data_IF_555840797650
#
_entry.id   IF_555840797650
#
_cell.length_a   1.000
_cell.length_b   1.000
_cell.length_c   1.000
_cell.angle_alpha   90.00
_cell.angle_beta   90.00
_cell.angle_gamma   90.00
#
_symmetry.space_group_name_H-M   'P 1'
#
loop_
_entity.id
_entity.type
_entity.pdbx_description
1 polymer ?
#
# COMPACT_ATOMS: atom_id res chain seq x y z
N UNK A 1 14.50 26.77 -15.93
CA UNK A 1 15.37 27.40 -14.98
C UNK A 1 14.25 27.73 -13.83
N UNK A 2 13.85 26.51 -12.85
CA UNK A 2 13.51 26.54 -11.64
C UNK A 2 13.99 25.76 -10.46
N UNK A 3 14.61 26.81 -9.79
CA UNK A 3 15.30 25.89 -8.86
C UNK A 3 14.42 25.50 -7.99
N UNK A 4 14.41 23.69 -7.62
CA UNK A 4 13.78 23.05 -6.59
C UNK A 4 14.61 23.88 -4.93
N UNK A 5 14.42 24.61 -4.61
CA UNK A 5 14.55 24.85 -3.27
C UNK A 5 14.67 23.70 -2.40
N UNK A 6 15.75 23.09 -2.19
CA UNK A 6 16.03 21.86 -0.97
C UNK A 6 15.55 22.38 0.49
N UNK A 7 14.47 22.49 0.91
CA UNK A 7 14.29 22.43 2.20
C UNK A 7 14.88 21.02 2.81
N UNK A 8 16.16 21.44 3.36
CA UNK A 8 17.03 21.04 4.09
C UNK A 8 16.42 20.86 5.67
N UNK A 9 15.81 20.03 6.20
CA UNK A 9 15.16 20.59 7.62
C UNK A 9 16.73 20.41 8.32
N UNK A 10 16.77 21.81 8.63
CA UNK A 10 18.07 22.09 10.07
C UNK A 10 17.73 21.11 11.22
N UNK A 11 18.05 20.22 11.69
CA UNK A 11 17.86 19.17 11.99
C UNK A 11 18.02 19.39 13.76
N UNK A 12 16.70 19.23 14.65
CA UNK A 12 16.93 19.66 16.31
C UNK A 12 18.29 18.82 16.48
N UNK A 13 18.26 17.38 15.63
CA UNK A 13 19.82 16.85 15.93
C UNK A 13 20.94 17.40 16.21
N UNK A 14 21.44 18.88 15.43
CA UNK A 14 22.83 19.50 16.37
C UNK A 14 22.65 20.14 17.53
N UNK A 15 20.95 20.12 18.29
CA UNK A 15 20.74 20.80 19.47
C UNK A 15 20.92 19.82 20.16
N UNK A 16 20.18 18.50 20.18
CA UNK A 16 20.51 17.39 21.22
C UNK A 16 22.12 17.15 21.46
N UNK A 17 22.90 16.59 20.33
CA UNK A 17 24.58 16.85 20.52
C UNK A 17 24.68 17.66 20.81
N UNK A 18 24.48 18.85 21.05
CA UNK A 18 25.38 20.34 21.99
C UNK A 18 24.90 19.78 23.34
N UNK A 19 23.76 19.85 23.67
CA UNK A 19 23.57 19.25 25.12
C UNK A 19 24.19 17.86 25.86
N UNK A 20 24.14 17.04 24.97
CA UNK A 20 25.25 16.18 25.44
C UNK A 20 26.84 16.68 25.63
N UNK A 21 27.14 17.06 24.81
CA UNK A 21 28.65 17.54 24.78
C UNK A 21 28.66 18.68 26.07
N UNK A 22 27.96 19.29 26.68
CA UNK A 22 27.84 20.49 27.81
C UNK A 22 27.52 19.29 28.68
N UNK A 23 26.82 18.43 28.96
CA UNK A 23 26.84 17.38 30.16
C UNK A 23 28.13 16.61 30.41
N UNK A 24 28.85 16.29 29.04
CA UNK A 24 30.07 15.59 29.34
C UNK A 24 31.06 16.21 29.96
N UNK A 25 31.20 17.36 29.43
CA UNK A 25 32.05 18.50 29.70
C UNK A 25 31.82 19.12 31.01
N UNK A 26 30.80 19.19 31.79
CA UNK A 26 30.66 19.35 32.79
C UNK A 26 30.92 18.06 34.45
N UNK A 27 30.72 17.31 33.95
CA UNK A 27 30.91 15.60 34.72
C UNK A 27 32.93 15.98 34.52
N UNK A 28 33.41 16.10 33.57
CA UNK A 28 35.00 16.26 33.53
C UNK A 28 35.52 17.44 33.68
N UNK A 29 34.59 18.91 34.29
CA UNK A 29 35.01 19.61 34.36
C UNK A 29 35.29 19.33 36.59
N UNK A 30 33.84 18.73 37.18
CA UNK A 30 34.12 18.73 37.90
C UNK A 30 34.81 17.69 38.63
N UNK A 31 35.47 16.24 38.00
CA UNK A 31 36.60 15.65 38.44
C UNK A 31 37.73 16.42 38.24
N UNK A 32 37.96 17.03 36.80
CA UNK A 32 39.39 18.19 36.98
C UNK A 32 39.54 18.64 38.82
N UNK A 33 38.42 19.78 39.37
CA UNK A 33 38.03 20.37 40.55
C UNK A 33 38.76 19.07 41.41
N UNK A 34 37.74 17.86 41.19
CA UNK A 34 38.49 16.80 42.51
C UNK A 34 40.16 16.29 42.48
N UNK A 35 40.81 16.50 40.81
CA UNK A 35 42.00 16.15 40.97
C UNK A 35 43.32 16.92 41.67
N UNK A 36 42.34 18.23 41.57
CA UNK A 36 43.58 19.07 42.30
C UNK A 36 43.54 19.70 43.84
N UNK A 37 42.43 18.11 44.61
CA UNK A 37 42.06 18.32 45.74
C UNK A 37 43.77 17.91 46.40
N UNK A 38 43.67 17.49 47.51
CA UNK A 38 44.69 17.49 48.20
C UNK A 38 44.55 16.80 49.61
N UNK A 39 44.21 15.50 49.81
CA UNK A 39 43.79 15.02 51.00
C UNK A 39 42.79 13.09 50.90
N UNK A 40 42.77 12.82 52.07
CA UNK A 40 42.05 11.51 52.33
C UNK A 40 40.72 11.33 51.65
N UNK A 41 39.77 12.67 51.12
CA UNK A 41 38.51 12.35 50.69
C UNK A 41 38.70 12.51 49.23
N UNK A 42 40.03 12.54 48.54
CA UNK A 42 39.66 12.61 46.84
C UNK A 42 38.94 11.51 46.67
N UNK A 43 39.53 10.39 46.68
CA UNK A 43 38.83 8.97 46.27
C UNK A 43 37.07 9.09 46.61
N UNK A 44 36.80 9.70 47.92
CA UNK A 44 35.27 9.57 47.92
C UNK A 44 34.55 10.45 47.46
N UNK A 45 34.93 11.61 46.93
CA UNK A 45 34.36 12.72 46.27
C UNK A 45 34.49 12.41 44.78
N UNK A 46 34.96 11.30 44.34
CA UNK A 46 35.27 10.94 42.21
C UNK A 46 34.51 9.69 42.56
N UNK A 47 34.28 8.85 43.71
CA UNK A 47 33.34 7.70 43.66
C UNK A 47 31.70 8.31 43.37
N UNK A 48 31.56 9.60 44.52
CA UNK A 48 30.55 10.18 44.65
C UNK A 48 29.84 10.47 43.06
N UNK A 49 30.67 11.48 42.27
CA UNK A 49 30.47 12.46 40.87
C UNK A 49 30.53 11.46 39.69
N UNK A 50 31.08 9.74 40.14
CA UNK A 50 30.69 8.73 38.71
C UNK A 50 29.48 7.91 39.40
N UNK A 51 29.36 7.83 40.44
CA UNK A 51 27.75 6.84 40.83
C UNK A 51 26.85 8.31 40.31
N UNK A 52 26.76 9.68 40.33
CA UNK A 52 25.53 10.32 39.94
C UNK A 52 25.97 10.57 38.65
N UNK A 53 27.33 10.54 38.02
CA UNK A 53 27.16 9.81 36.41
C UNK A 53 26.35 9.12 36.18
N UNK A 54 26.66 7.69 36.50
CA UNK A 54 25.98 6.46 35.90
C UNK A 54 24.47 6.29 35.98
N UNK A 55 24.10 7.22 37.41
CA UNK A 55 22.67 7.00 37.85
C UNK A 55 21.91 8.21 36.65
N UNK A 56 22.70 9.64 36.08
CA UNK A 56 21.87 10.16 35.32
C UNK A 56 21.75 9.04 33.76
N UNK A 57 23.11 8.31 33.62
CA UNK A 57 22.98 7.50 32.56
C UNK A 57 21.72 6.55 32.41
N UNK A 58 21.92 6.12 33.64
CA UNK A 58 20.67 4.77 33.46
C UNK A 58 19.30 6.05 33.47
N UNK A 59 18.83 6.79 33.46
CA UNK A 59 17.63 7.94 33.53
C UNK A 59 17.60 8.04 32.21
N UNK A 60 18.73 8.65 31.54
CA UNK A 60 18.61 8.29 29.80
C UNK A 60 18.03 7.40 29.22
N UNK A 61 19.49 6.44 29.56
CA UNK A 61 18.56 5.28 28.81
C UNK A 61 17.65 4.64 28.99
N UNK A 62 16.34 5.00 30.14
CA UNK A 62 15.25 4.59 30.57
C UNK A 62 14.44 5.66 29.69
N UNK A 63 14.51 6.94 29.46
CA UNK A 63 14.04 7.64 28.94
C UNK A 63 14.32 7.25 27.50
N UNK A 64 15.12 7.11 26.50
CA UNK A 64 15.41 6.47 25.60
C UNK A 64 14.59 5.65 25.38
N UNK A 65 14.86 4.61 25.73
CA UNK A 65 14.01 3.15 25.80
C UNK A 65 12.36 3.41 25.55
N UNK A 66 11.87 3.95 26.36
CA UNK A 66 10.15 4.51 26.71
C UNK A 66 10.00 5.22 25.57
N UNK A 67 11.42 6.16 25.08
CA UNK A 67 10.63 6.81 23.85
C UNK A 67 10.60 6.53 22.33
N UNK A 68 11.51 4.77 22.60
CA UNK A 68 11.67 4.30 21.23
C UNK A 68 10.65 3.57 21.10
N UNK A 69 9.91 2.53 22.15
CA UNK A 69 8.65 2.09 22.31
C UNK A 69 7.55 2.76 22.05
N UNK A 70 7.57 3.87 22.72
CA UNK A 70 6.00 4.67 22.08
C UNK A 70 6.36 4.77 20.48
N UNK A 71 7.43 5.36 20.02
CA UNK A 71 7.33 5.62 18.78
C UNK A 71 7.42 4.19 17.89
N UNK A 72 7.56 3.19 18.48
CA UNK A 72 7.54 1.79 17.72
C UNK A 72 6.07 1.27 17.78
N UNK A 73 5.13 1.65 19.36
CA UNK A 73 3.91 1.59 18.88
C UNK A 73 2.97 2.62 18.49
N UNK A 74 3.62 3.77 17.62
CA UNK A 74 2.71 4.81 17.31
C UNK A 74 2.96 4.17 16.11
N UNK A 75 4.33 4.22 15.01
CA UNK A 75 4.13 3.41 14.14
C UNK A 75 3.75 2.34 13.57
N UNK A 76 3.53 0.92 14.55
CA UNK A 76 2.95 -0.13 14.01
C UNK A 76 1.38 -0.25 14.26
N UNK A 77 0.69 1.36 14.72
CA UNK A 77 -0.54 1.68 15.10
C UNK A 77 -1.08 2.66 13.45
N UNK A 78 -0.35 3.29 13.33
CA UNK A 78 -0.31 3.88 11.65
C UNK A 78 -0.13 2.86 10.65
N UNK A 79 0.54 1.88 10.66
CA UNK A 79 0.79 1.12 9.62
C UNK A 79 -0.27 0.00 9.33
N UNK A 80 -1.32 -0.41 10.59
CA UNK A 80 -1.83 -0.90 10.92
C UNK A 80 -3.67 -0.22 10.37
N UNK A 81 -4.00 0.72 10.60
CA UNK A 81 -4.72 1.56 10.17
C UNK A 81 -4.69 1.71 8.36
N UNK A 82 -3.20 1.94 7.93
CA UNK A 82 -3.01 2.37 6.51
C UNK A 82 -3.22 0.89 5.70
N UNK A 83 -3.22 -0.04 6.28
CA UNK A 83 -3.03 -1.73 5.46
C UNK A 83 -4.48 -1.66 5.57
N UNK A 84 -5.13 -1.50 6.58
CA UNK A 84 -6.77 -1.36 6.42
C UNK A 84 -7.13 -0.59 5.58
N UNK A 85 -7.09 0.99 5.22
CA UNK A 85 -7.34 1.43 4.45
C UNK A 85 -6.89 0.68 2.55
N UNK A 86 -5.64 0.30 2.53
CA UNK A 86 -5.39 0.07 1.49
C UNK A 86 -6.34 -1.33 1.36
N UNK A 87 -6.46 -1.94 2.19
CA UNK A 87 -7.45 -3.37 1.49
C UNK A 87 -8.63 -2.65 1.39
N UNK A 88 -9.23 -1.91 1.79
CA UNK A 88 -10.65 -1.07 1.25
C UNK A 88 -10.45 -1.02 0.23
N UNK A 89 -9.32 0.00 -0.59
CA UNK A 89 -9.49 0.69 -1.98
C UNK A 89 -9.29 -0.56 -2.52
N UNK A 90 -8.59 -1.32 -2.55
CA UNK A 90 -8.21 -2.66 -3.45
C UNK A 90 -9.60 -3.69 -3.43
N UNK A 91 -10.35 -3.58 -2.59
CA UNK A 91 -11.91 -4.29 -2.36
C UNK A 91 -12.62 -3.35 -3.86
N UNK A 92 -12.86 -2.43 -3.13
CA UNK A 92 -13.44 -0.91 -4.20
C UNK A 92 -12.64 -1.05 -5.68
N UNK A 93 -11.83 -1.11 -5.96
CA UNK A 93 -11.02 -1.54 -7.74
C UNK A 93 -11.60 -2.97 -8.13
N UNK A 94 -11.37 -3.77 -7.03
CA UNK A 94 -11.60 -5.27 -7.45
C UNK A 94 -13.06 -5.25 -8.09
N UNK A 95 -13.82 -4.51 -7.22
CA UNK A 95 -15.75 -4.50 -7.67
C UNK A 95 -15.92 -3.97 -8.44
N UNK A 96 -15.55 -2.64 -8.86
CA UNK A 96 -15.08 -1.88 -10.18
C UNK A 96 -15.09 -2.85 -11.13
N UNK A 97 -13.53 -2.86 -10.98
CA UNK A 97 -12.92 -3.71 -12.22
C UNK A 97 -13.88 -5.06 -12.48
N UNK A 98 -14.45 -5.87 -11.84
CA UNK A 98 -15.31 -6.71 -12.28
C UNK A 98 -16.58 -6.38 -12.80
N UNK A 99 -17.30 -5.08 -12.29
CA UNK A 99 -18.62 -4.39 -13.18
C UNK A 99 -17.70 -4.24 -14.34
N UNK A 100 -16.92 -3.15 -14.70
CA UNK A 100 -16.84 -3.02 -15.99
C UNK A 100 -16.11 -3.87 -17.06
N UNK A 101 -15.32 -5.35 -16.75
CA UNK A 101 -15.37 -6.22 -17.31
C UNK A 101 -16.70 -6.75 -17.51
N UNK A 102 -17.57 -7.08 -16.87
CA UNK A 102 -19.27 -7.81 -17.17
C UNK A 102 -20.02 -6.92 -18.78
N UNK A 103 -19.39 -5.07 -18.45
CA UNK A 103 -20.36 -4.31 -19.43
C UNK A 103 -19.81 -4.63 -20.55
N UNK A 104 -18.28 -4.47 -21.10
CA UNK A 104 -17.26 -4.69 -21.71
C UNK A 104 -17.74 -6.15 -22.37
N UNK A 105 -17.84 -7.11 -21.74
CA UNK A 105 -18.24 -8.62 -22.25
C UNK A 105 -19.49 -8.85 -22.98
N UNK A 106 -20.55 -7.68 -21.92
CA UNK A 106 -21.88 -7.80 -22.71
C UNK A 106 -22.11 -6.51 -23.85
N UNK A 107 -21.18 -5.44 -24.50
CA UNK A 107 -20.84 -4.99 -25.09
C UNK A 107 -20.21 -5.81 -26.80
N UNK A 108 -19.11 -6.57 -26.23
CA UNK A 108 -18.41 -7.76 -27.03
C UNK A 108 -19.76 -8.35 -27.73
N UNK A 109 -20.27 -9.28 -27.12
CA UNK A 109 -21.25 -9.90 -27.39
C UNK A 109 -22.67 -9.45 -28.45
N UNK A 110 -22.81 -8.00 -27.94
CA UNK A 110 -23.56 -7.45 -28.89
C UNK A 110 -22.77 -7.18 -29.87
N UNK A 111 -21.97 -6.55 -29.92
CA UNK A 111 -20.97 -6.17 -31.33
C UNK A 111 -20.92 -7.82 -32.14
N UNK A 112 -20.27 -8.90 -31.56
CA UNK A 112 -20.82 -10.12 -32.28
C UNK A 112 -21.98 -10.33 -33.08
N UNK A 113 -23.54 -9.83 -31.93
CA UNK A 113 -24.56 -10.39 -32.49
C UNK A 113 -24.84 -9.06 -34.07
N UNK A 114 -24.34 -8.14 -34.25
CA UNK A 114 -24.68 -7.35 -34.90
C UNK A 114 -23.66 -7.42 -36.39
N UNK A 115 -22.80 -7.76 -36.10
CA UNK A 115 -21.83 -8.71 -37.09
C UNK A 115 -22.34 -9.97 -37.42
N UNK A 116 -22.63 -10.52 -36.59
CA UNK A 116 -23.88 -11.74 -37.50
C UNK A 116 -24.83 -11.48 -38.70
N UNK A 117 -25.66 -10.27 -37.92
CA UNK A 117 -26.85 -9.72 -38.44
C UNK A 117 -26.26 -9.09 -39.91
N UNK A 118 -25.21 -8.42 -39.77
CA UNK A 118 -24.89 -7.78 -41.11
C UNK A 118 -24.25 -8.66 -42.06
N UNK A 119 -23.41 -10.07 -41.53
CA UNK A 119 -23.31 -11.17 -42.26
C UNK A 119 -24.23 -11.92 -42.66
N UNK A 120 -25.54 -12.16 -42.54
CA UNK A 120 -26.62 -12.97 -42.90
C UNK A 120 -27.43 -11.85 -44.12
N UNK A 121 -27.44 -10.56 -43.79
CA UNK A 121 -28.42 -9.53 -45.05
C UNK A 121 -26.80 -9.30 -45.96
N UNK A 122 -26.28 -9.65 -46.00
CA UNK A 122 -24.97 -9.73 -46.70
C UNK A 122 -24.86 -11.17 -48.20
N UNK A 123 -25.37 -11.86 -47.27
CA UNK A 123 -25.37 -13.70 -47.84
C UNK A 123 -26.38 -13.79 -48.18
N UNK A 124 -27.36 -13.85 -47.46
CA UNK A 124 -28.79 -14.69 -48.05
C UNK A 124 -30.27 -12.67 -47.95
N UNK A 125 -29.95 -11.50 -47.78
CA UNK A 125 -30.44 -10.87 -48.16
C UNK A 125 -32.04 -10.78 -47.44
N UNK A 126 -31.80 -11.18 -45.93
CA UNK A 126 -32.48 -11.17 -45.53
C UNK A 126 -32.46 -10.78 -44.05
N UNK A 127 -32.62 -9.81 -43.26
CA UNK A 127 -32.41 -9.32 -41.92
C UNK A 127 -33.26 -10.41 -40.51
N UNK A 128 -32.76 -11.34 -40.29
CA UNK A 128 -33.15 -12.25 -39.03
C UNK A 128 -32.35 -12.01 -38.21
N UNK A 129 -32.75 -11.61 -37.04
CA UNK A 129 -32.01 -11.35 -35.55
C UNK A 129 -32.66 -13.27 -34.96
N UNK A 130 -33.05 -13.98 -35.56
CA UNK A 130 -33.52 -14.91 -34.88
C UNK A 130 -32.11 -16.03 -34.08
N UNK A 131 -32.25 -16.01 -33.00
CA UNK A 131 -30.87 -16.84 -32.18
C UNK A 131 -29.55 -15.55 -31.89
N UNK A 132 -30.12 -14.53 -32.12
CA UNK A 132 -28.91 -13.59 -31.79
C UNK A 132 -29.91 -12.63 -30.82
N UNK A 133 -29.25 -12.45 -29.58
CA UNK A 133 -29.85 -11.71 -28.13
C UNK A 133 -28.74 -10.64 -27.57
N UNK A 134 -29.53 -9.26 -27.92
CA UNK A 134 -28.62 -8.19 -27.62
C UNK A 134 -29.01 -7.55 -26.10
N UNK A 135 -27.95 -7.29 -25.48
CA UNK A 135 -28.56 -7.04 -24.20
C UNK A 135 -29.23 -5.71 -24.40
N UNK A 136 -30.12 -5.41 -23.13
CA UNK A 136 -30.92 -4.44 -22.85
C UNK A 136 -30.14 -3.30 -22.30
N UNK A 137 -30.47 -2.23 -22.97
CA UNK A 137 -29.61 -0.94 -21.76
C UNK A 137 -30.17 -0.27 -20.54
N UNK A 138 -29.56 -0.43 -19.62
CA UNK A 138 -30.36 -0.07 -18.03
C UNK A 138 -29.65 0.99 -18.17
N UNK A 139 -30.89 1.24 -17.08
CA UNK A 139 -30.58 3.20 -16.45
C UNK A 139 -28.90 3.12 -16.10
N UNK A 140 -28.30 2.03 -15.16
CA UNK A 140 -27.54 1.85 -14.59
C UNK A 140 -26.55 1.94 -15.76
N UNK A 141 -26.34 1.72 -17.08
CA UNK A 141 -25.40 1.60 -18.06
C UNK A 141 -25.48 2.92 -18.64
N UNK A 142 -26.87 4.14 -18.23
CA UNK A 142 -26.83 5.61 -18.92
C UNK A 142 -26.20 6.42 -18.20
N UNK A 143 -26.37 6.00 -16.63
CA UNK A 143 -26.47 7.14 -15.70
C UNK A 143 -25.11 6.59 -14.83
N UNK A 144 -24.89 5.20 -14.54
CA UNK A 144 -23.51 4.76 -13.72
C UNK A 144 -24.30 4.01 -12.93
N UNK A 145 -23.74 2.93 -12.17
CA UNK A 145 -24.10 2.76 -10.50
C UNK A 145 -24.10 4.18 -9.71
N UNK A 146 -25.61 4.77 -9.56
CA UNK A 146 -25.64 6.24 -8.82
C UNK A 146 -25.70 5.31 -7.36
N UNK A 147 -24.60 6.20 -6.98
CA UNK A 147 -23.97 6.38 -5.69
C UNK A 147 -24.10 7.79 -5.71
N UNK A 148 -25.31 8.75 -5.48
CA UNK A 148 -25.43 9.71 -4.66
C UNK A 148 -25.80 9.74 -3.51
N UNK A 149 -24.43 9.27 -3.08
CA UNK A 149 -23.78 9.47 -1.66
C UNK A 149 -23.26 11.03 -2.00
N UNK A 150 -24.20 11.59 -2.32
CA UNK A 150 -24.00 13.14 -1.72
C UNK A 150 -24.18 13.36 -0.53
N UNK A 151 -23.01 13.62 0.32
CA UNK A 151 -22.56 13.48 1.96
C UNK A 151 -24.11 14.85 2.30
N UNK A 152 -25.25 14.53 3.07
CA UNK A 152 -26.33 15.01 2.93
C UNK A 152 -26.14 16.60 3.80
N UNK A 153 -24.58 16.97 4.37
CA UNK A 153 -24.10 18.18 4.38
C UNK A 153 -24.28 19.17 3.57
N UNK A 154 -24.13 19.58 2.47
CA UNK A 154 -23.80 20.13 1.29
C UNK A 154 -24.90 20.87 0.48
N UNK A 155 -26.34 19.53 0.48
CA UNK A 155 -27.81 20.01 -0.11
C UNK A 155 -28.23 20.85 0.34
N UNK A 156 -28.07 21.26 1.77
CA UNK A 156 -29.67 22.47 2.01
C UNK A 156 -28.92 23.75 1.92
N UNK A 157 -27.89 24.18 1.53
CA UNK A 157 -27.53 25.59 1.29
C UNK A 157 -28.12 26.26 0.05
N UNK A 158 -28.08 25.32 -1.26
CA UNK A 158 -28.52 25.66 -2.43
C UNK A 158 -29.71 25.89 -2.77
N UNK A 159 -31.29 25.95 -1.58
CA UNK A 159 -32.44 25.87 -1.50
C UNK A 159 -32.85 27.62 -1.44
N UNK A 160 -31.86 27.79 -0.33
CA UNK A 160 -32.39 29.55 -0.21
C UNK A 160 -32.29 30.65 -0.77
N UNK A 161 -31.92 30.84 -1.90
CA UNK A 161 -31.38 31.71 -2.77
C UNK A 161 -32.27 32.39 -3.44
N UNK A 162 -33.70 31.38 -4.22
CA UNK A 162 -34.61 31.53 -5.65
C UNK A 162 -36.08 32.14 -4.76
N UNK A 163 -36.64 32.66 -3.76
CA UNK A 163 -37.56 32.79 -3.69
C UNK A 163 -38.12 33.81 -2.07
N UNK A 164 -37.37 34.63 -2.06
CA UNK A 164 -37.36 35.71 -1.28
C UNK A 164 -37.20 37.20 -1.92
N UNK A 165 -38.47 37.93 -3.36
CA UNK A 165 -38.71 38.67 -3.55
C UNK A 165 -40.44 39.10 -3.93
N UNK A 166 -40.93 39.35 -2.63
CA UNK A 166 -42.28 39.64 -2.99
C UNK A 166 -42.54 41.05 -4.18
N UNK A 167 -42.76 40.66 -5.24
CA UNK A 167 -42.93 41.50 -5.91
C UNK A 167 -43.92 40.72 -7.00
N UNK A 168 -45.51 41.28 -6.88
CA UNK A 168 -46.08 40.96 -7.95
C UNK A 168 -46.25 41.19 -8.67
N UNK A 169 -45.76 39.72 -9.89
CA UNK A 169 -46.31 40.40 -11.52
C UNK A 169 -47.44 40.87 -11.78
N UNK A 170 -48.14 42.05 -12.08
CA UNK A 170 -49.04 42.09 -12.98
C UNK A 170 -49.14 41.38 -14.08
N UNK A 171 -50.40 40.72 -14.36
CA UNK A 171 -50.45 40.17 -15.93
C UNK A 171 -50.64 41.42 -16.89
N UNK A 172 -49.74 41.72 -17.78
CA UNK A 172 -50.00 42.51 -18.87
C UNK A 172 -48.35 42.39 -19.39
N UNK A 173 -48.28 41.80 -20.56
CA UNK A 173 -46.85 41.91 -21.65
C UNK A 173 -48.16 41.71 -22.72
N UNK A 174 -48.59 42.67 -23.47
CA UNK A 174 -48.74 43.26 -24.95
C UNK A 174 -47.62 44.07 -25.22
N UNK A 175 -47.25 43.64 -27.07
CA UNK A 175 -46.81 44.51 -27.54
C UNK A 175 -44.89 44.79 -28.00
N UNK A 176 -44.30 43.72 -28.34
CA UNK A 176 -43.26 43.46 -29.06
C UNK A 176 -42.76 44.91 -29.96
N UNK A 177 -41.37 45.49 -28.71
CA UNK A 177 -40.65 46.09 -29.38
C UNK A 177 -39.29 45.59 -29.77
N UNK A 178 -38.26 46.07 -30.99
CA UNK A 178 -37.54 44.98 -30.98
C UNK A 178 -36.37 45.43 -30.68
N UNK A 179 -36.05 45.82 -30.01
CA UNK A 179 -34.48 46.66 -28.66
C UNK A 179 -34.10 45.56 -28.08
N UNK A 180 -35.00 44.47 -27.25
CA UNK A 180 -34.67 43.62 -26.42
C UNK A 180 -33.59 42.58 -27.20
N UNK A 181 -33.81 41.89 -28.30
CA UNK A 181 -33.13 41.13 -28.94
C UNK A 181 -31.44 40.96 -28.82
N UNK A 182 -31.24 42.56 -29.11
CA UNK A 182 -29.87 42.49 -29.33
C UNK A 182 -29.09 42.79 -27.61
N UNK A 183 -29.79 42.79 -26.81
CA UNK A 183 -29.38 42.45 -25.46
C UNK A 183 -29.06 41.11 -25.14
N UNK A 184 -30.05 39.99 -25.46
CA UNK A 184 -30.10 39.20 -25.68
C UNK A 184 -28.94 37.80 -26.14
N UNK A 185 -28.95 38.18 -27.47
CA UNK A 185 -27.63 38.20 -27.93
C UNK A 185 -26.16 38.75 -27.70
N UNK A 186 -26.13 39.34 -27.34
CA UNK A 186 -24.86 40.25 -26.10
C UNK A 186 -24.57 39.21 -25.19
N UNK A 187 -25.80 38.76 -24.43
CA UNK A 187 -25.58 37.96 -23.33
C UNK A 187 -25.55 36.64 -23.47
N UNK A 188 -25.67 36.13 -25.04
CA UNK A 188 -25.82 34.66 -25.08
C UNK A 188 -24.27 34.61 -25.51
N UNK A 189 -23.67 35.77 -26.16
CA UNK A 189 -21.94 35.78 -26.51
C UNK A 189 -20.85 35.45 -25.81
N UNK A 190 -21.69 36.85 -24.17
CA UNK A 190 -20.49 36.57 -23.35
C UNK A 190 -20.68 35.16 -22.12
N UNK A 191 -21.85 34.37 -22.55
CA UNK A 191 -22.14 33.21 -22.15
C UNK A 191 -21.21 32.23 -22.61
N UNK A 192 -21.24 32.44 -23.95
CA UNK A 192 -20.61 31.68 -24.55
C UNK A 192 -18.62 31.58 -24.19
N UNK A 193 -18.47 32.91 -24.68
CA UNK A 193 -17.35 33.12 -24.02
C UNK A 193 -16.88 33.03 -22.71
N UNK A 194 -17.59 32.72 -21.50
CA UNK A 194 -17.66 32.35 -20.32
C UNK A 194 -17.52 30.65 -20.25
N UNK A 195 -18.29 30.19 -21.14
CA UNK A 195 -18.24 28.51 -21.45
C UNK A 195 -16.65 27.90 -22.19
N UNK A 196 -16.34 28.95 -22.64
CA UNK A 196 -14.70 28.59 -23.34
C UNK A 196 -13.36 28.78 -22.74
N UNK A 197 -13.63 29.51 -21.63
CA UNK A 197 -12.76 29.49 -20.13
C UNK A 197 -13.21 28.57 -19.19
N UNK A 198 -14.26 27.48 -18.92
CA UNK A 198 -14.49 26.65 -18.48
C UNK A 198 -14.16 25.68 -19.14
N UNK A 199 -14.19 25.46 -20.79
CA UNK A 199 -13.15 24.89 -21.14
C UNK A 199 -11.57 24.95 -21.66
N UNK A 200 -11.18 25.67 -21.37
CA UNK A 200 -9.60 25.43 -20.97
C UNK A 200 -9.24 25.33 -19.79
N UNK A 201 -10.28 25.79 -18.66
CA UNK A 201 -9.49 25.30 -17.31
C UNK A 201 -9.89 23.95 -17.47
N UNK A 202 -10.94 23.40 -18.01
CA UNK A 202 -11.16 21.61 -18.04
C UNK A 202 -9.78 21.20 -18.74
N UNK A 203 -9.37 21.35 -19.74
CA UNK A 203 -8.21 20.52 -20.13
C UNK A 203 -7.20 20.92 -19.67
N UNK A 204 -7.08 22.04 -19.01
CA UNK A 204 -5.50 22.44 -18.39
C UNK A 204 -5.54 21.29 -16.86
N UNK A 205 -6.29 21.09 -16.22
CA UNK A 205 -7.14 20.28 -15.14
C UNK A 205 -6.57 18.48 -16.02
N UNK A 206 -7.32 18.18 -16.88
CA UNK A 206 -6.92 17.00 -17.20
C UNK A 206 -5.67 16.80 -17.91
N UNK A 207 -4.87 17.62 -18.68
CA UNK A 207 -3.74 17.61 -18.47
C UNK A 207 -2.47 17.34 -17.08
N UNK A 208 -3.12 18.34 -16.45
CA UNK A 208 -2.48 18.17 -15.03
C UNK A 208 -2.63 16.47 -14.24
N UNK A 209 -3.52 16.23 -14.51
CA UNK A 209 -4.42 15.08 -13.63
C UNK A 209 -3.21 14.00 -15.03
N UNK A 210 -3.34 13.97 -15.91
CA UNK A 210 -2.52 12.62 -17.21
C UNK A 210 -1.35 13.10 -15.82
N UNK A 211 -0.45 13.83 -15.86
CA UNK A 211 0.77 14.20 -15.64
C UNK A 211 1.03 13.63 -13.95
N UNK A 212 0.02 13.68 -13.15
CA UNK A 212 0.17 13.25 -11.90
C UNK A 212 -0.17 11.22 -12.32
N UNK A 213 -0.68 10.95 -13.17
CA UNK A 213 -1.18 9.68 -13.30
C UNK A 213 0.25 9.00 -14.17
N UNK A 214 0.88 9.84 -14.52
CA UNK A 214 2.23 9.43 -14.93
C UNK A 214 3.41 9.15 -14.23
N UNK A 215 3.07 10.12 -13.06
CA UNK A 215 3.97 9.91 -12.16
C UNK A 215 3.96 8.95 -11.33
N UNK A 216 2.27 8.67 -10.58
CA UNK A 216 2.09 7.33 -9.72
C UNK A 216 2.39 6.70 -10.80
N UNK A 217 2.12 6.22 -12.00
CA UNK A 217 2.49 5.00 -12.54
C UNK A 217 4.08 4.42 -12.23
N UNK A 218 5.20 5.74 -12.41
CA UNK A 218 6.54 5.23 -12.15
C UNK A 218 6.74 4.87 -11.10
N UNK A 219 6.13 5.58 -9.96
CA UNK A 219 6.20 4.88 -8.39
C UNK A 219 6.06 3.37 -8.13
N UNK A 220 4.16 3.31 -8.68
CA UNK A 220 4.17 1.84 -8.88
C UNK A 220 5.15 0.86 -9.22
N UNK A 221 6.10 1.49 -10.68
CA UNK A 221 7.08 0.73 -11.21
C UNK A 221 8.21 0.13 -10.75
N UNK A 222 8.31 1.49 -10.15
CA UNK A 222 9.78 1.16 -9.01
C UNK A 222 9.46 0.82 -7.77
N UNK A 223 8.08 0.38 -7.41
CA UNK A 223 8.02 0.03 -6.13
C UNK A 223 7.93 -2.00 -6.57
N UNK A 224 7.54 -2.05 -7.41
CA UNK A 224 7.31 -3.27 -8.52
C UNK A 224 8.57 -4.46 -8.24
N UNK A 225 9.67 -3.16 -8.78
CA UNK A 225 11.45 -3.25 -8.82
C UNK A 225 12.14 -4.20 -7.16
N UNK A 226 11.35 -3.05 -6.55
CA UNK A 226 11.70 -3.40 -5.04
C UNK A 226 11.30 -4.75 -4.56
N UNK A 227 10.44 -4.95 -4.91
CA UNK A 227 9.24 -5.93 -4.18
C UNK A 227 10.18 -7.54 -4.88
N UNK A 228 10.52 -7.17 -5.99
CA UNK A 228 11.20 -8.07 -7.11
C UNK A 228 12.43 -8.60 -6.67
N UNK A 229 13.54 -7.35 -5.96
CA UNK A 229 14.69 -7.38 -5.70
C UNK A 229 14.57 -8.19 -4.26
N UNK A 230 13.76 -7.89 -3.30
CA UNK A 230 13.55 -8.07 -1.85
C UNK A 230 13.18 -9.51 -1.82
N UNK A 231 12.42 -10.14 -3.09
CA UNK A 231 12.04 -11.93 -3.10
C UNK A 231 13.01 -12.36 -3.91
N UNK A 232 13.75 -11.92 -4.49
CA UNK A 232 14.86 -12.90 -4.56
C UNK A 232 15.90 -12.67 -4.04
N UNK A 233 16.50 -11.40 -2.84
CA UNK A 233 17.13 -11.70 -1.42
C UNK A 233 16.44 -12.50 -0.82
N UNK A 234 15.08 -12.73 -0.28
CA UNK A 234 15.19 -13.69 0.74
C UNK A 234 14.92 -14.91 0.02
N UNK A 235 14.64 -15.40 -1.11
CA UNK A 235 14.79 -16.97 -1.88
C UNK A 235 16.54 -17.24 -1.82
N UNK A 236 17.72 -16.13 -1.54
CA UNK A 236 19.02 -16.49 -1.94
C UNK A 236 19.23 -16.78 -0.20
N UNK A 237 18.62 -16.00 0.64
CA UNK A 237 18.53 -16.71 2.32
C UNK A 237 17.78 -17.69 2.49
N UNK A 238 16.97 -17.93 2.08
CA UNK A 238 16.31 -19.68 2.05
C UNK A 238 17.40 -21.09 1.99
N UNK A 239 17.55 -20.80 0.30
CA UNK A 239 18.81 -21.41 0.02
C UNK A 239 19.89 -21.61 0.57
N UNK A 240 20.73 -20.34 1.37
CA UNK A 240 21.70 -20.24 1.73
C UNK A 240 20.88 -20.86 3.92
N UNK A 241 20.03 -20.82 4.51
CA UNK A 241 19.58 -21.97 5.44
C UNK A 241 19.67 -23.00 5.09
N UNK A 242 19.01 -23.67 3.91
CA UNK A 242 18.44 -25.08 3.69
C UNK A 242 19.99 -25.60 3.32
N UNK A 243 21.27 -25.21 2.76
CA UNK A 243 22.52 -26.05 2.71
C UNK A 243 23.11 -25.90 4.25
N UNK A 244 23.08 -24.72 4.64
CA UNK A 244 23.49 -24.47 6.11
C UNK A 244 23.16 -26.04 6.89
N UNK A 245 21.49 -26.45 6.87
CA UNK A 245 21.20 -27.01 7.52
C UNK A 245 21.54 -28.45 7.15
N UNK A 246 21.57 -28.97 5.65
CA UNK A 246 22.50 -29.70 5.01
C UNK A 246 23.21 -30.29 5.73
N UNK A 247 24.26 -29.12 5.73
CA UNK A 247 25.76 -29.68 5.90
C UNK A 247 25.94 -29.95 7.74
N UNK A 248 24.51 -29.31 8.70
CA UNK A 248 24.81 -29.98 9.80
C UNK A 248 24.18 -31.34 9.91
N UNK A 249 23.27 -31.22 9.35
CA UNK A 249 22.64 -32.94 9.48
C UNK A 249 24.37 -33.91 8.95
N UNK A 250 24.29 -33.64 7.84
CA UNK A 250 26.39 -34.47 7.63
C UNK A 250 26.68 -34.43 8.20
N UNK A 251 27.28 -33.49 9.48
CA UNK A 251 28.21 -33.53 10.33
C UNK A 251 28.09 -34.66 11.71
N UNK A 252 26.63 -34.02 11.81
CA UNK A 252 25.98 -34.89 12.69
C UNK A 252 25.93 -35.98 12.54
N UNK A 253 25.71 -37.05 11.48
CA UNK A 253 25.63 -38.27 10.82
C UNK A 253 27.25 -38.76 10.90
N UNK A 254 28.67 -38.00 10.74
CA UNK A 254 29.34 -38.53 10.88
C UNK A 254 29.67 -38.27 12.47
N UNK A 255 29.35 -37.36 13.18
CA UNK A 255 29.75 -37.61 14.51
C UNK A 255 29.21 -38.75 15.31
N UNK A 256 28.20 -39.18 14.83
CA UNK A 256 27.78 -40.64 14.79
C UNK A 256 28.12 -41.78 14.87
N UNK A 257 28.81 -41.62 13.26
CA UNK A 257 29.59 -42.94 13.24
C UNK A 257 31.12 -42.93 14.13
N UNK A 258 31.59 -41.88 13.95
CA UNK A 258 32.77 -41.97 14.69
C UNK A 258 32.40 -42.59 16.16
N UNK A 259 31.26 -41.71 16.94
CA UNK A 259 30.97 -42.19 18.23
C UNK A 259 31.03 -44.06 18.23
N UNK A 260 29.96 -45.04 17.57
CA UNK A 260 29.74 -45.69 17.13
C UNK A 260 30.69 -46.93 17.09
N UNK A 261 31.97 -46.07 16.36
CA UNK A 261 33.06 -46.51 15.98
C UNK A 261 34.39 -46.83 17.14
N UNK A 262 33.98 -46.29 18.05
CA UNK A 262 35.39 -46.08 19.47
C UNK A 262 34.71 -46.70 20.14
N UNK A 263 33.15 -47.61 20.13
CA UNK A 263 32.94 -48.22 21.63
C UNK A 263 33.80 -49.82 20.98
N UNK A 264 35.04 -50.21 21.97
CA UNK A 264 35.48 -51.10 22.00
C UNK A 264 34.59 -52.34 22.78
N UNK A 265 34.71 -53.64 21.64
CA UNK A 265 34.00 -55.01 21.76
C UNK A 265 34.07 -55.22 23.31
N UNK A 266 34.44 -54.95 24.19
CA UNK A 266 34.53 -55.64 25.50
C UNK A 266 34.08 -55.80 26.34
N UNK A 267 32.53 -54.54 26.17
CA UNK A 267 31.67 -54.12 27.25
C UNK A 267 30.28 -54.69 26.61
N UNK A 268 29.88 -55.35 25.37
CA UNK A 268 28.94 -55.87 25.05
C UNK A 268 28.01 -57.31 25.82
N UNK A 269 28.22 -57.20 27.04
CA UNK A 269 28.02 -57.82 27.99
C UNK A 269 27.10 -57.75 29.55
N UNK A 270 27.17 -56.13 29.57
CA UNK A 270 26.95 -55.41 30.80
C UNK A 270 25.90 -54.03 30.89
N UNK A 271 25.15 -54.34 29.64
CA UNK A 271 24.30 -53.79 29.41
C UNK A 271 22.64 -53.76 28.89
N UNK A 272 21.94 -55.14 29.69
CA UNK A 272 20.76 -55.67 29.84
C UNK A 272 20.09 -55.32 31.07
N UNK A 273 20.48 -54.77 31.94
CA UNK A 273 20.33 -54.23 33.50
C UNK A 273 19.85 -52.94 33.21
N UNK A 274 19.94 -51.86 32.91
CA UNK A 274 19.73 -50.47 33.02
C UNK A 274 18.19 -49.81 32.23
N UNK A 275 17.56 -50.33 31.58
CA UNK A 275 16.28 -50.38 31.29
C UNK A 275 15.20 -50.16 32.73
N UNK A 276 15.66 -49.57 33.79
CA UNK A 276 14.63 -49.11 34.80
C UNK A 276 15.12 -47.91 35.39
N UNK A 277 13.83 -47.06 35.39
CA UNK A 277 14.23 -45.90 36.64
C UNK A 277 15.19 -44.41 35.62
N UNK A 278 14.46 -44.06 34.97
CA UNK A 278 13.92 -42.58 35.05
C UNK A 278 12.85 -42.38 34.64
N UNK A 279 11.64 -42.46 35.26
CA UNK A 279 10.64 -41.11 35.17
C UNK A 279 10.73 -39.88 36.05
N UNK A 280 10.03 -39.33 35.00
CA UNK A 280 10.15 -37.79 35.74
C UNK A 280 11.32 -36.53 35.39
N UNK A 281 10.99 -35.99 33.87
CA UNK A 281 10.61 -34.34 34.63
C UNK A 281 9.89 -33.95 33.24
N UNK A 282 8.74 -34.01 33.33
CA UNK A 282 7.32 -33.50 32.38
C UNK A 282 8.23 -31.88 32.63
N UNK A 283 8.37 -31.42 31.41
CA UNK A 283 8.25 -29.87 31.06
C UNK A 283 7.60 -29.96 29.87
N UNK A 284 6.22 -29.90 29.71
CA UNK A 284 5.31 -29.58 28.93
C UNK A 284 6.07 -28.58 27.50
N UNK A 285 6.75 -28.44 26.74
CA UNK A 285 6.59 -27.20 25.86
C UNK A 285 5.52 -27.32 25.17
N UNK A 286 5.05 -26.38 25.42
CA UNK A 286 3.57 -26.41 24.41
C UNK A 286 4.05 -26.48 22.81
N UNK A 287 2.56 -26.86 22.04
CA UNK A 287 3.06 -26.68 20.69
C UNK A 287 3.09 -24.98 20.29
N UNK A 288 3.69 -24.49 19.84
CA UNK A 288 3.24 -23.17 19.05
C UNK A 288 2.89 -23.54 18.00
N UNK A 289 1.61 -22.92 17.93
CA UNK A 289 0.75 -23.18 17.07
C UNK A 289 1.51 -22.13 16.37
N UNK A 290 1.86 -22.17 14.90
CA UNK A 290 2.57 -21.54 13.77
C UNK A 290 0.56 -21.51 13.39
N UNK A 291 0.48 -20.43 13.92
CA UNK A 291 -0.64 -19.86 12.45
C UNK A 291 0.20 -19.73 11.45
N UNK A 292 -0.10 -20.52 10.62
CA UNK A 292 -0.50 -20.89 9.30
C UNK A 292 -1.17 -20.36 9.16
N UNK A 293 -1.13 -18.73 8.62
CA UNK A 293 -1.57 -18.00 7.52
C UNK A 293 -2.21 -19.08 6.66
N UNK A 294 -3.80 -19.02 6.94
CA UNK A 294 -4.61 -19.71 5.68
C UNK A 294 -4.84 -18.58 5.21
N UNK A 295 -3.69 -17.67 3.81
CA UNK A 295 -3.92 -17.43 2.84
C UNK A 295 -4.76 -18.23 2.09
N UNK A 296 -5.70 -18.20 2.47
CA UNK A 296 -7.10 -18.67 1.28
C UNK A 296 -6.92 -17.49 0.05
N UNK A 297 -5.65 -18.00 -0.64
CA UNK A 297 -6.00 -17.78 -2.07
C UNK A 297 -7.28 -17.82 -2.36
N UNK A 298 -8.10 -16.31 -2.36
CA UNK A 298 -9.64 -16.62 -3.26
C UNK A 298 -8.61 -16.90 -4.87
N UNK A 299 -8.74 -17.76 -4.92
CA UNK A 299 -9.04 -18.37 -6.37
C UNK A 299 -10.16 -17.58 -7.01
N UNK A 300 -9.46 -16.36 -7.08
CA UNK A 300 -10.92 -16.14 -8.23
C UNK A 300 -9.79 -16.84 -9.70
N UNK A 301 -10.65 -17.56 -9.89
CA UNK A 301 -10.49 -18.79 -10.92
C UNK A 301 -10.74 -17.78 -12.90
N UNK A 302 -10.64 -16.52 -12.41
CA UNK A 302 -10.36 -16.13 -14.21
C UNK A 302 -9.65 -16.85 -15.09
N UNK A 303 -10.23 -17.96 -15.17
CA UNK A 303 -9.95 -18.76 -16.59
C UNK A 303 -9.91 -17.80 -17.53
N UNK A 304 -8.50 -16.81 -17.80
CA UNK A 304 -8.23 -16.43 -18.86
C UNK A 304 -7.44 -17.45 -20.17
N UNK A 305 -8.56 -18.25 -20.95
CA UNK A 305 -8.03 -18.80 -21.83
C UNK A 305 -7.96 -18.12 -22.95
N UNK A 306 -6.20 -17.68 -22.93
CA UNK A 306 -5.59 -17.24 -24.07
C UNK A 306 -5.21 -18.05 -25.33
N UNK A 307 -5.95 -17.77 -26.59
CA UNK A 307 -5.94 -18.51 -27.45
C UNK A 307 -4.50 -17.83 -27.97
N UNK A 308 -3.62 -19.47 -27.78
CA UNK A 308 -2.20 -19.39 -28.82
C UNK A 308 -2.88 -19.24 -30.33
N UNK A 309 -2.34 -18.18 -30.58
CA UNK A 309 -2.79 -17.97 -32.14
C UNK A 309 -1.52 -18.08 -32.91
N UNK A 310 -1.29 -19.89 -32.97
CA UNK A 310 -0.30 -20.18 -33.97
C UNK A 310 -0.03 -19.57 -35.14
N UNK A 311 1.11 -19.02 -35.60
CA UNK A 311 1.37 -18.39 -36.92
C UNK A 311 2.06 -19.72 -37.73
N UNK A 312 1.45 -20.16 -38.28
CA UNK A 312 1.54 -21.58 -39.15
C UNK A 312 1.26 -20.85 -40.68
N UNK A 313 2.40 -19.80 -41.00
CA UNK A 313 2.55 -19.60 -42.67
C UNK A 313 3.76 -20.39 -43.33
N UNK A 314 4.36 -21.26 -43.42
CA UNK A 314 5.69 -21.73 -44.32
C UNK A 314 5.19 -21.98 -45.39
N UNK A 315 5.33 -20.82 -46.24
CA UNK A 315 5.35 -20.74 -47.66
C UNK A 315 6.06 -21.89 -48.03
N UNK A 316 6.42 -22.81 -48.85
CA UNK A 316 7.29 -23.15 -49.77
C UNK A 316 6.85 -22.98 -51.32
N UNK A 317 8.00 -22.61 -52.49
CA UNK A 317 7.57 -22.35 -53.35
C UNK A 317 7.77 -23.94 -54.43
N UNK A 318 7.32 -24.65 -55.36
CA UNK A 318 7.51 -25.27 -56.30
C UNK A 318 8.35 -24.27 -57.47
#
# INVERSE_FOLDING_TARGET
MSSMDNGECVCAEATTLGILKEVHSAYKHKLQVIDRMSGGEKLQKQVEVLQSWVEDLVDQNTLLARTVEELETEFTSKLLVERRRHSEVVSELQTETCVLRRRLSRKDADLRGLLEVLRRLREFDHCSIDGIHFHEVTESDIFGTVLWDVPKKDAEVTADICCTQEFECPAQCGDSEPVRERALYSGRLQQMESSGDNIRSLRQLNVSLSEEVRALQRVCGALDDQCRAMNLRARFKDDVIHEMRRQLRQAKAKLKELSESNIPKSQKAQEVCREAVSMESLVGCAPRHRHRQDERHLNCSCHSSIYDVSDDDASKPE
#
